data_IF_289378386833
#
_entry.id   IF_289378386833
#
_cell.length_a   1.000
_cell.length_b   1.000
_cell.length_c   1.000
_cell.angle_alpha   90.00
_cell.angle_beta   90.00
_cell.angle_gamma   90.00
#
_symmetry.space_group_name_H-M   'P 1'
#
loop_
_entity.id
_entity.type
_entity.pdbx_description
1 polymer ?
#
# COMPACT_ATOMS: atom_id res chain seq x y z
N UNK A 1 -5.44 14.46 -12.72
CA UNK A 1 -4.75 13.09 -11.61
C UNK A 1 -5.72 13.68 -10.45
N UNK A 2 -5.67 12.26 -9.30
CA UNK A 2 -6.38 12.20 -8.45
C UNK A 2 -5.42 11.88 -7.40
N UNK A 3 -6.00 12.13 -6.05
CA UNK A 3 -5.20 11.79 -4.84
C UNK A 3 -5.76 10.77 -3.97
N UNK A 4 -4.74 9.20 -3.75
CA UNK A 4 -5.11 8.31 -3.67
C UNK A 4 -4.43 7.97 -2.24
N UNK A 5 -5.01 7.05 -1.45
CA UNK A 5 -4.57 6.18 -0.35
C UNK A 5 -4.34 4.54 -0.71
N UNK A 6 -3.03 4.40 -0.55
CA UNK A 6 -3.04 2.70 -0.60
C UNK A 6 -2.47 2.36 0.56
N UNK A 7 -3.18 1.52 1.44
CA UNK A 7 -2.84 0.53 2.25
C UNK A 7 -2.18 -0.61 1.96
N UNK A 8 -0.90 -1.48 2.24
CA UNK A 8 -0.66 -2.35 1.76
C UNK A 8 -0.35 -3.74 2.89
N UNK A 9 -0.78 -4.18 2.89
CA UNK A 9 -0.52 -5.61 4.18
C UNK A 9 0.44 -6.52 3.71
N UNK A 10 1.93 -6.53 4.07
CA UNK A 10 2.76 -7.22 3.95
C UNK A 10 3.22 -8.04 4.31
N UNK A 11 3.56 -9.25 4.22
CA UNK A 11 4.09 -10.36 5.14
C UNK A 11 5.48 -10.31 6.16
N UNK A 12 4.39 -10.52 7.32
CA UNK A 12 5.67 -10.05 8.37
C UNK A 12 6.74 -10.55 8.69
N UNK A 13 7.21 -11.66 7.87
CA UNK A 13 8.38 -12.18 8.01
C UNK A 13 9.58 -11.12 7.04
N UNK A 14 9.17 -10.29 6.72
CA UNK A 14 9.92 -9.11 6.05
C UNK A 14 10.54 -8.47 6.64
N UNK A 15 12.15 -8.40 6.28
CA UNK A 15 13.23 -7.17 7.27
C UNK A 15 13.06 -6.21 6.70
N UNK A 16 13.48 -5.23 7.12
CA UNK A 16 13.49 -3.63 6.84
C UNK A 16 13.98 -3.40 5.58
N UNK A 17 14.93 -4.33 5.07
CA UNK A 17 15.38 -4.27 3.68
C UNK A 17 14.64 -4.48 2.67
N UNK A 18 13.41 -5.91 2.97
CA UNK A 18 12.00 -6.34 1.78
C UNK A 18 11.16 -5.21 2.05
N UNK A 19 11.53 -4.65 2.97
CA UNK A 19 9.90 -3.62 3.05
C UNK A 19 10.27 -2.62 1.84
N UNK A 20 12.07 -1.64 2.91
CA UNK A 20 11.99 -0.88 1.53
C UNK A 20 12.30 -1.35 0.46
N UNK A 21 12.81 -2.00 0.02
CA UNK A 21 12.81 -2.48 -1.45
C UNK A 21 11.22 -2.56 -2.05
N UNK A 22 10.15 -3.32 -1.24
CA UNK A 22 9.15 -2.96 -1.87
C UNK A 22 8.47 -1.66 -2.42
N UNK A 23 8.07 -0.63 -1.29
CA UNK A 23 8.01 0.53 -1.51
C UNK A 23 8.80 0.81 -2.58
N UNK A 24 10.25 0.59 -2.86
CA UNK A 24 10.63 1.24 -4.02
C UNK A 24 10.22 0.77 -5.21
N UNK A 25 9.83 -0.71 -5.04
CA UNK A 25 9.11 -0.65 -6.31
C UNK A 25 7.89 -0.29 -6.59
N UNK A 26 7.08 -0.03 -6.19
CA UNK A 26 5.28 1.20 -5.79
C UNK A 26 6.11 2.13 -6.37
N UNK A 27 6.65 3.12 -5.99
CA UNK A 27 7.48 4.45 -6.16
C UNK A 27 7.61 3.86 -7.94
N UNK A 28 8.58 3.49 -8.20
CA UNK A 28 9.02 3.25 -9.43
C UNK A 28 7.49 3.05 -10.40
N UNK A 29 7.26 1.95 -9.82
CA UNK A 29 5.79 1.78 -11.20
C UNK A 29 4.95 3.10 -10.94
N UNK A 30 4.61 3.84 -10.33
CA UNK A 30 4.01 4.89 -9.84
C UNK A 30 4.44 5.80 -10.71
N UNK A 31 5.32 6.15 -10.60
CA UNK A 31 6.44 6.95 -11.54
C UNK A 31 6.26 6.85 -13.17
N UNK A 32 6.26 5.16 -13.27
CA UNK A 32 6.41 4.97 -14.70
C UNK A 32 5.07 4.97 -15.50
N UNK A 33 3.85 5.03 -14.91
CA UNK A 33 2.62 5.30 -14.82
C UNK A 33 2.43 7.20 -14.91
N UNK A 34 3.14 7.71 -14.88
CA UNK A 34 2.69 9.45 -14.50
C UNK A 34 2.18 9.89 -13.31
N UNK A 35 2.52 9.19 -12.19
CA UNK A 35 1.87 9.45 -10.69
C UNK A 35 3.07 9.63 -9.85
N UNK A 36 2.86 10.19 -8.25
CA UNK A 36 4.01 10.70 -7.49
C UNK A 36 3.74 9.98 -6.40
N UNK A 37 4.46 9.52 -5.75
CA UNK A 37 4.73 8.56 -3.94
C UNK A 37 4.58 10.28 -3.22
N UNK A 38 3.73 10.65 -2.58
CA UNK A 38 3.83 11.85 -1.64
C UNK A 38 4.66 11.42 -0.35
N UNK A 39 3.90 9.93 0.51
CA UNK A 39 4.56 9.70 1.26
C UNK A 39 4.28 8.32 1.59
N UNK A 40 4.90 7.38 2.36
CA UNK A 40 4.94 6.04 3.20
C UNK A 40 5.13 6.20 4.32
N UNK A 41 4.28 5.58 5.06
CA UNK A 41 4.01 5.96 6.30
C UNK A 41 3.84 4.48 6.96
N UNK A 42 5.21 3.46 7.65
CA UNK A 42 5.18 2.19 8.51
C UNK A 42 5.41 2.37 9.89
N UNK A 43 6.03 3.55 10.51
CA UNK A 43 5.69 3.14 11.82
C UNK A 43 4.32 3.48 11.80
N UNK A 44 4.21 3.60 13.63
CA UNK A 44 3.00 3.54 14.45
C UNK A 44 2.07 4.88 14.26
N UNK A 45 0.81 4.90 14.11
CA UNK A 45 0.06 3.68 14.54
C UNK A 45 0.13 2.55 12.84
N UNK A 46 0.76 2.52 12.15
CA UNK A 46 0.88 1.43 11.02
C UNK A 46 2.76 0.41 11.83
N UNK A 47 2.37 -0.53 10.52
CA UNK A 47 3.91 -1.06 11.20
C UNK A 47 2.85 -2.65 11.34
N UNK A 48 4.12 -3.44 11.99
CA UNK A 48 3.45 -4.76 12.31
C UNK A 48 2.62 -4.50 13.23
N UNK A 49 1.31 -4.92 12.56
CA UNK A 49 -0.24 -5.57 13.67
C UNK A 49 -0.99 -6.74 13.48
N UNK A 50 -1.92 -7.13 14.62
CA UNK A 50 -2.51 -8.19 14.17
C UNK A 50 -3.86 -8.33 13.20
N UNK A 51 -3.92 -8.62 12.81
CA UNK A 51 -4.64 -9.10 11.69
C UNK A 51 -6.47 -9.32 12.47
N UNK A 52 -7.38 -8.75 12.01
CA UNK A 52 -8.86 -8.83 12.64
C UNK A 52 -9.35 -10.11 12.22
N UNK A 53 -8.85 -10.73 11.49
CA UNK A 53 -9.15 -12.78 10.92
C UNK A 53 -7.69 -13.09 10.30
N UNK A 54 -7.20 -14.33 10.17
CA UNK A 54 -6.28 -14.83 9.95
C UNK A 54 -6.06 -14.73 7.84
N UNK A 55 -5.45 -13.99 7.41
CA UNK A 55 -5.50 -14.32 6.01
C UNK A 55 -4.29 -15.28 5.50
N UNK A 56 -4.98 -16.34 5.05
CA UNK A 56 -4.34 -17.39 4.87
C UNK A 56 -3.54 -18.54 5.73
N UNK A 57 -2.45 -17.99 6.05
CA UNK A 57 -1.45 -18.66 7.13
C UNK A 57 -1.12 -17.66 8.08
N UNK A 58 -1.50 -16.22 7.73
CA UNK A 58 -0.65 -15.08 8.29
C UNK A 58 -2.03 -14.61 9.38
N UNK A 59 -1.51 -14.15 10.82
CA UNK A 59 -2.02 -13.74 11.48
C UNK A 59 -1.39 -12.45 12.28
N UNK A 60 -0.68 -11.38 11.44
CA UNK A 60 0.02 -10.30 12.11
C UNK A 60 0.15 -10.20 10.59
N UNK A 61 0.27 -8.85 10.15
CA UNK A 61 0.99 -8.19 9.02
C UNK A 61 1.17 -6.92 9.08
N UNK A 62 2.70 -6.48 8.16
CA UNK A 62 3.12 -5.03 8.14
C UNK A 62 2.47 -4.31 7.38
N UNK A 63 1.69 -3.45 8.29
CA UNK A 63 0.53 -2.36 7.40
C UNK A 63 1.65 -0.95 7.18
N UNK A 64 1.61 -0.35 5.34
CA UNK A 64 1.97 0.53 5.00
C UNK A 64 1.57 1.45 4.57
N UNK A 65 1.40 2.67 4.68
CA UNK A 65 0.02 3.61 4.45
C UNK A 65 0.87 4.61 3.12
N UNK A 66 0.58 4.30 2.13
CA UNK A 66 1.25 4.97 1.27
C UNK A 66 0.32 6.45 0.34
N UNK A 67 0.50 7.64 0.48
CA UNK A 67 -0.43 8.38 -0.51
C UNK A 67 -0.01 9.22 -1.40
N UNK A 68 -0.49 8.87 -2.66
CA UNK A 68 -0.18 9.04 -3.71
C UNK A 68 -1.03 9.38 -4.97
N UNK A 69 -0.42 10.05 -5.96
CA UNK A 69 -1.10 11.10 -6.88
C UNK A 69 -1.48 10.16 -8.14
N UNK A 70 -2.15 9.71 -9.01
CA UNK A 70 -2.54 8.78 -9.97
C UNK A 70 -3.43 9.31 -10.61
N UNK A 71 -3.50 8.96 -12.32
CA UNK A 71 -4.08 9.33 -12.85
C UNK A 71 -5.36 8.12 -13.28
N UNK A 72 -6.79 8.61 -13.07
CA UNK A 72 -7.31 7.18 -12.58
C UNK A 72 -7.00 6.64 -13.45
N UNK A 73 -6.87 6.13 -14.69
CA UNK A 73 -7.16 4.98 -15.47
C UNK A 73 -5.98 4.23 -15.34
N UNK A 74 -4.30 4.99 -14.52
CA UNK A 74 -3.36 3.22 -14.36
C UNK A 74 -3.88 2.45 -12.59
N UNK A 75 -5.53 3.00 -12.22
CA UNK A 75 -5.95 2.90 -10.76
C UNK A 75 -5.31 1.00 -11.01
N UNK A 76 -6.21 0.50 -11.78
CA UNK A 76 -6.17 -1.09 -12.00
C UNK A 76 -4.92 -1.63 -12.57
N UNK A 77 -4.17 -1.11 -12.88
CA UNK A 77 -2.90 -1.93 -13.04
C UNK A 77 -2.05 -1.97 -12.19
N UNK A 78 -2.33 -0.72 -11.16
CA UNK A 78 -1.62 -0.58 -9.91
C UNK A 78 -1.57 -1.73 -8.87
N UNK A 79 -3.18 -1.97 -8.74
CA UNK A 79 -3.71 -3.26 -8.11
C UNK A 79 -3.65 -4.75 -9.05
N UNK A 80 -3.18 -4.75 -10.01
CA UNK A 80 -3.09 -6.40 -10.46
C UNK A 80 -1.97 -5.90 -10.30
N UNK A 81 -0.77 -5.71 -10.11
CA UNK A 81 0.32 -5.51 -9.86
C UNK A 81 0.84 -5.91 -8.40
N UNK A 82 0.13 -5.34 -7.76
CA UNK A 82 0.19 -5.51 -6.28
C UNK A 82 -0.81 -6.63 -5.90
N UNK A 83 -1.49 -7.37 -6.55
CA UNK A 83 -1.79 -9.04 -6.36
C UNK A 83 -1.17 -9.78 -6.92
N UNK A 84 -0.29 -9.59 -8.00
CA UNK A 84 0.63 -10.44 -7.97
C UNK A 84 1.86 -10.43 -7.47
N UNK A 85 1.96 -9.85 -6.53
CA UNK A 85 3.41 -9.48 -5.64
C UNK A 85 2.99 -10.27 -4.46
N UNK A 86 3.92 -11.41 -4.46
CA UNK A 86 3.82 -12.17 -3.40
C UNK A 86 4.30 -12.28 -1.41
N UNK A 87 4.73 -11.09 -1.77
CA UNK A 87 4.85 -10.59 -0.10
C UNK A 87 3.83 -9.37 0.02
N UNK A 88 2.85 -9.27 -1.10
CA UNK A 88 1.51 -8.49 -0.57
C UNK A 88 0.45 -9.63 0.09
N UNK A 89 0.04 -9.70 1.30
CA UNK A 89 -0.80 -10.20 1.44
C UNK A 89 -1.96 -9.50 1.64
N UNK A 90 -2.42 -8.28 1.28
CA UNK A 90 -3.69 -7.47 0.90
C UNK A 90 -3.57 -6.39 0.58
N UNK A 91 -4.27 -5.43 0.06
CA UNK A 91 -4.15 -4.43 -0.14
C UNK A 91 -5.63 -3.86 -0.48
N UNK A 92 -5.76 -2.35 -0.24
CA UNK A 92 -6.68 -1.64 -0.14
C UNK A 92 -6.47 0.09 -0.89
N UNK A 93 -6.73 0.67 -1.98
CA UNK A 93 -6.13 1.51 -2.61
C UNK A 93 -7.88 2.35 -2.69
N UNK A 94 -7.64 3.77 -2.31
CA UNK A 94 -8.84 4.13 -2.37
C UNK A 94 -8.64 5.50 -2.60
N UNK A 95 -9.51 6.24 -3.14
CA UNK A 95 -9.53 7.50 -3.45
C UNK A 95 -9.13 8.81 -1.90
N UNK A 96 -8.58 9.52 -1.75
CA UNK A 96 -8.54 10.46 -0.99
C UNK A 96 -9.44 10.69 0.04
N UNK A 97 -10.26 11.58 -1.40
CA UNK A 97 -11.42 12.15 -1.15
C UNK A 97 -12.50 11.84 -0.13
N UNK A 98 -12.70 10.21 -0.59
CA UNK A 98 -13.30 9.31 -0.22
C UNK A 98 -12.99 9.16 1.17
N UNK A 99 -12.24 9.22 2.02
CA UNK A 99 -11.70 9.26 2.98
C UNK A 99 -11.86 10.15 4.24
N UNK A 100 -11.61 11.23 3.49
CA UNK A 100 -11.40 12.82 4.13
C UNK A 100 -12.67 12.79 5.45
N UNK A 101 -13.75 12.79 4.80
CA UNK A 101 -15.22 12.51 5.39
C UNK A 101 -15.17 11.88 7.10
N UNK A 102 -14.40 10.89 6.95
CA UNK A 102 -14.60 10.09 7.97
C UNK A 102 -13.46 10.19 8.88
N UNK A 103 -12.61 11.24 8.61
CA UNK A 103 -11.38 11.43 9.39
C UNK A 103 -11.84 12.67 9.90
N UNK A 104 -12.72 13.60 9.49
CA UNK A 104 -13.21 14.71 10.12
C UNK A 104 -13.65 14.74 11.50
#
# INVERSE_FOLDING_TARGET
MRDYELMVVLDPNLDEAGVEALNARIANLVAQRGGTVESVESGPPWGRRRLAYPIARYRDGLYVLTRLRLPPAVVAEIERTLKLTESVVRHLLVRADELAPARA
#
